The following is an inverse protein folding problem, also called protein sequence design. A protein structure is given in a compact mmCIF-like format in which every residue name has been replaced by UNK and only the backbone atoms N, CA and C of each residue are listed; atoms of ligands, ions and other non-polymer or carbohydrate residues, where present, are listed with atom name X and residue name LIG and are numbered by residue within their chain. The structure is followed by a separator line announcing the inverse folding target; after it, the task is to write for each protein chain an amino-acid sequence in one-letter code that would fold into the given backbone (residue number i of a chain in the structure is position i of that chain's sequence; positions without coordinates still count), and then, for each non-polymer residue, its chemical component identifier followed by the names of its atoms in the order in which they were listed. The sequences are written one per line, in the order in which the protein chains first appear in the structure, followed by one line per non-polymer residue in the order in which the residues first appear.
data_IF_588950004757
#
_entry.id   IF_588950004757
#
_cell.length_a   1.000
_cell.length_b   1.000
_cell.length_c   1.000
_cell.angle_alpha   90.00
_cell.angle_beta   90.00
_cell.angle_gamma   90.00
#
_symmetry.space_group_name_H-M   'P 1'
#
loop_
_entity.id
_entity.type
_entity.pdbx_description
1 polymer ?
#
# COMPACT_ATOMS: atom_id res chain seq x y z
N UNK A 1 31.56 38.01 -27.05
CA UNK A 1 30.85 37.80 -25.77
C UNK A 1 29.48 37.21 -26.05
N UNK A 2 29.03 36.08 -25.48
CA UNK A 2 28.64 35.45 -25.48
C UNK A 2 27.46 35.41 -23.91
N UNK A 3 26.44 36.17 -24.06
CA UNK A 3 25.35 36.48 -22.67
C UNK A 3 24.56 35.17 -22.54
N UNK A 4 24.97 33.96 -20.96
CA UNK A 4 23.86 33.18 -21.26
C UNK A 4 23.32 33.21 -19.81
N UNK A 5 22.25 33.08 -19.99
CA UNK A 5 21.11 33.28 -18.50
C UNK A 5 20.57 32.26 -18.59
N UNK A 6 21.74 30.75 -17.50
CA UNK A 6 20.44 29.80 -17.41
C UNK A 6 18.95 30.32 -16.58
N UNK A 7 18.01 29.65 -16.93
CA UNK A 7 17.21 30.21 -16.46
C UNK A 7 17.18 28.69 -15.38
N UNK A 8 17.23 28.96 -14.13
CA UNK A 8 17.01 28.97 -12.63
C UNK A 8 15.71 28.73 -12.54
N UNK A 9 14.61 27.72 -13.14
CA UNK A 9 13.24 27.75 -12.46
C UNK A 9 13.62 26.23 -12.02
N UNK A 10 14.70 25.89 -11.21
CA UNK A 10 14.12 25.08 -10.21
C UNK A 10 12.72 25.31 -9.29
N UNK A 11 11.89 24.86 -9.93
CA UNK A 11 10.48 25.03 -9.11
C UNK A 11 11.07 24.17 -7.59
N UNK A 12 10.24 25.09 -6.63
CA UNK A 12 10.37 24.48 -5.19
C UNK A 12 9.98 22.92 -4.80
N UNK A 13 11.31 22.04 -4.16
CA UNK A 13 11.28 21.07 -4.24
C UNK A 13 10.07 20.61 -3.33
N UNK A 14 9.33 19.87 -4.38
CA UNK A 14 7.89 19.43 -3.14
C UNK A 14 8.63 18.99 -1.82
N UNK A 15 7.84 19.43 -0.73
CA UNK A 15 8.09 18.80 0.52
C UNK A 15 6.79 17.99 0.93
N UNK A 16 7.14 17.01 1.21
CA UNK A 16 6.47 15.51 1.75
C UNK A 16 5.58 16.22 3.40
N UNK A 17 4.17 16.45 3.20
CA UNK A 17 3.52 17.01 4.37
C UNK A 17 3.75 15.79 5.55
N UNK A 18 3.31 15.88 6.44
CA UNK A 18 3.51 15.26 7.85
C UNK A 18 2.40 15.03 9.17
N UNK A 19 1.18 15.30 8.12
CA UNK A 19 -0.14 14.97 8.28
C UNK A 19 -0.58 13.64 8.43
N UNK A 20 -0.43 12.58 7.58
CA UNK A 20 -0.69 11.37 6.89
C UNK A 20 1.10 10.66 7.25
N UNK A 21 0.81 10.04 8.64
CA UNK A 21 1.86 8.64 8.30
C UNK A 21 1.85 7.41 8.71
N UNK A 22 2.79 6.78 7.83
CA UNK A 22 2.90 4.83 8.05
C UNK A 22 3.35 5.07 9.50
N UNK A 23 2.67 4.26 10.63
CA UNK A 23 3.53 3.91 11.97
C UNK A 23 3.62 2.23 11.73
N UNK A 24 4.64 1.92 11.54
CA UNK A 24 4.73 0.59 11.53
C UNK A 24 5.56 -0.50 13.01
N UNK A 25 4.52 -0.95 13.07
CA UNK A 25 5.37 -1.74 14.47
C UNK A 25 6.03 -3.00 13.72
N UNK A 26 7.00 -3.44 14.80
CA UNK A 26 7.69 -4.32 15.35
C UNK A 26 6.43 -5.85 15.52
N UNK A 27 6.85 -7.04 14.91
CA UNK A 27 5.47 -7.71 15.66
C UNK A 27 6.43 -9.62 16.28
N UNK A 28 5.66 -9.90 16.90
CA UNK A 28 6.32 -11.63 17.25
C UNK A 28 4.98 -12.35 16.97
N UNK A 29 4.73 -12.82 15.63
CA UNK A 29 4.15 -13.68 15.50
C UNK A 29 4.44 -14.76 14.19
N UNK A 30 4.52 -16.03 14.84
CA UNK A 30 4.73 -16.92 13.54
C UNK A 30 3.98 -17.61 12.52
N UNK A 31 2.75 -17.42 12.61
CA UNK A 31 1.79 -17.94 11.81
C UNK A 31 0.50 -16.62 11.96
N UNK A 32 -0.17 -16.26 10.69
CA UNK A 32 -1.48 -15.85 10.78
C UNK A 32 -2.63 -16.36 9.92
N UNK A 33 -3.53 -16.66 9.61
CA UNK A 33 -4.63 -16.68 8.59
C UNK A 33 -4.29 -16.01 7.00
N UNK A 34 -4.32 -17.12 6.39
CA UNK A 34 -4.18 -16.15 4.64
C UNK A 34 -5.44 -15.44 4.32
N UNK A 35 -6.45 -15.17 4.43
CA UNK A 35 -7.59 -14.01 4.39
C UNK A 35 -7.91 -13.66 6.10
N UNK A 36 -6.52 -13.03 6.78
CA UNK A 36 -7.05 -12.32 7.60
C UNK A 36 -7.73 -11.30 7.86
N UNK A 37 -7.67 -10.04 6.68
CA UNK A 37 -8.56 -8.92 6.50
C UNK A 37 -9.58 -9.15 7.94
N UNK A 38 -10.78 -9.31 7.95
CA UNK A 38 -11.39 -9.43 8.50
C UNK A 38 -11.34 -8.87 10.11
N UNK A 39 -10.76 -10.53 10.47
CA UNK A 39 -9.67 -10.60 11.55
C UNK A 39 -9.10 -9.40 12.47
N UNK A 40 -7.93 -9.58 12.08
CA UNK A 40 -7.12 -8.30 11.62
C UNK A 40 -7.92 -6.36 12.06
N UNK A 41 -8.81 -6.43 10.98
CA UNK A 41 -9.41 -4.94 11.39
C UNK A 41 -9.89 -5.41 12.58
N UNK A 42 -10.63 -6.56 13.23
CA UNK A 42 -11.97 -6.75 13.83
C UNK A 42 -11.21 -6.30 15.58
N UNK A 43 -10.04 -7.20 15.30
CA UNK A 43 -9.04 -7.01 16.47
C UNK A 43 -8.42 -5.21 16.49
N UNK A 44 -7.86 -4.82 15.84
CA UNK A 44 -7.41 -3.75 16.15
C UNK A 44 -7.98 -2.49 16.45
N UNK A 45 -9.56 -2.67 15.71
CA UNK A 45 -10.89 -1.86 16.41
C UNK A 45 -11.28 -2.10 17.82
N UNK A 46 -10.97 -3.09 18.13
CA UNK A 46 -11.48 -4.04 19.37
C UNK A 46 -10.13 -3.06 20.71
N UNK A 47 -8.90 -3.39 19.95
CA UNK A 47 -7.98 -2.58 20.99
C UNK A 47 -7.70 -0.65 20.96
N UNK A 48 -8.35 -0.64 19.71
CA UNK A 48 -8.42 1.43 18.76
C UNK A 48 -9.60 1.20 18.71
N UNK A 49 -10.33 1.93 19.79
CA UNK A 49 -11.65 1.91 18.68
C UNK A 49 -12.43 2.85 18.37
N UNK A 50 -11.38 4.17 17.89
CA UNK A 50 -11.15 5.42 17.25
C UNK A 50 -11.05 5.27 15.92
N UNK A 51 -10.48 4.00 15.75
CA UNK A 51 -9.78 3.50 14.02
C UNK A 51 -11.05 3.96 13.27
N UNK A 52 -12.42 3.10 13.89
CA UNK A 52 -13.77 3.19 12.85
C UNK A 52 -14.43 4.48 12.24
N UNK A 53 -13.93 5.50 13.55
CA UNK A 53 -14.43 6.97 13.32
C UNK A 53 -13.24 7.63 12.24
N UNK A 54 -12.06 7.33 12.47
CA UNK A 54 -10.75 8.11 12.01
C UNK A 54 -11.27 8.26 10.42
N UNK A 55 -11.12 8.74 9.25
CA UNK A 55 -11.71 8.87 7.75
C UNK A 55 -10.20 8.05 7.25
N UNK A 56 -8.95 8.96 7.27
CA UNK A 56 -7.83 8.57 7.04
C UNK A 56 -6.82 7.41 7.96
N UNK A 57 -7.83 6.45 8.55
CA UNK A 57 -6.82 5.71 8.95
C UNK A 57 -7.14 4.77 8.14
N UNK A 58 -6.08 3.57 8.23
CA UNK A 58 -5.76 2.37 7.31
C UNK A 58 -5.02 1.50 7.73
N UNK A 59 -5.57 0.17 7.09
CA UNK A 59 -4.74 -0.88 8.11
C UNK A 59 -4.05 -1.98 6.95
N UNK A 60 -2.76 -1.76 6.61
CA UNK A 60 -1.66 -2.49 5.91
C UNK A 60 -2.37 -4.25 6.29
N UNK A 61 -2.48 -4.63 5.61
CA UNK A 61 -2.69 -6.88 5.11
C UNK A 61 -1.24 -6.92 5.79
N UNK A 62 -0.90 -7.91 6.59
CA UNK A 62 0.46 -8.69 6.87
C UNK A 62 0.73 -9.74 5.25
N UNK A 63 1.89 -9.43 4.89
CA UNK A 63 1.88 -10.59 3.80
C UNK A 63 3.38 -11.09 4.14
N UNK A 64 3.54 -12.25 3.48
CA UNK A 64 4.83 -12.95 3.43
C UNK A 64 5.14 -12.80 2.35
N UNK A 65 5.94 -14.01 2.20
CA UNK A 65 6.89 -13.57 0.83
C UNK A 65 6.11 -14.41 -0.11
N UNK A 66 5.51 -14.18 -1.26
CA UNK A 66 4.42 -14.74 -2.15
C UNK A 66 4.59 -15.90 -3.00
N UNK A 67 6.28 -15.94 -2.65
CA UNK A 67 6.93 -17.05 -3.93
C UNK A 67 8.31 -16.85 -3.65
N UNK A 68 9.02 -17.82 -2.55
CA UNK A 68 10.65 -17.97 -2.76
C UNK A 68 10.71 -19.81 -1.73
N UNK A 69 11.65 -20.37 -2.68
CA UNK A 69 11.56 -21.55 -2.06
C UNK A 69 11.03 -22.54 -2.43
N UNK A 70 9.96 -22.70 -3.78
CA UNK A 70 9.20 -23.82 -4.15
C UNK A 70 8.31 -23.85 -3.56
N UNK A 71 7.50 -23.26 -2.67
CA UNK A 71 6.23 -22.54 -2.00
C UNK A 71 5.13 -22.71 -3.27
N UNK A 72 4.01 -23.59 -3.46
CA UNK A 72 3.46 -23.38 -4.20
C UNK A 72 2.23 -22.72 -3.44
N UNK A 73 1.26 -21.64 -3.80
CA UNK A 73 0.12 -21.06 -3.03
C UNK A 73 -1.11 -22.10 -3.52
N UNK A 74 -1.86 -22.87 -2.35
CA UNK A 74 -2.62 -23.74 -2.53
C UNK A 74 -3.78 -23.25 -3.04
N UNK A 75 -4.74 -23.77 -3.56
CA UNK A 75 -5.45 -23.02 -4.42
C UNK A 75 -7.09 -22.80 -3.45
N UNK A 76 -7.05 -23.30 -2.57
CA UNK A 76 -7.95 -23.81 -1.01
C UNK A 76 -7.72 -22.87 0.04
N UNK A 77 -7.87 -21.70 0.16
CA UNK A 77 -7.59 -20.94 1.31
C UNK A 77 -8.18 -21.04 2.82
N UNK A 78 -9.15 -21.88 2.95
CA UNK A 78 -9.93 -22.61 3.95
C UNK A 78 -8.77 -22.97 4.57
N UNK A 79 -8.27 -22.45 6.28
CA UNK A 79 -7.41 -22.56 7.06
C UNK A 79 -6.12 -22.61 6.60
N UNK A 80 -5.76 -21.93 5.43
CA UNK A 80 -4.67 -21.72 5.28
C UNK A 80 -3.53 -20.77 5.98
N UNK A 81 -2.11 -20.74 6.52
CA UNK A 81 -1.81 -19.86 7.16
C UNK A 81 -0.55 -19.14 6.43
N UNK A 82 -0.68 -17.82 6.85
CA UNK A 82 1.17 -17.37 6.57
C UNK A 82 1.98 -17.58 7.18
N UNK A 83 3.26 -18.14 6.67
CA UNK A 83 4.40 -18.05 7.35
C UNK A 83 4.95 -17.15 7.66
N UNK A 84 5.45 -15.95 8.47
CA UNK A 84 5.64 -15.08 9.24
C UNK A 84 7.09 -14.88 9.37
N UNK A 85 7.90 -14.04 8.29
CA UNK A 85 9.61 -13.80 8.65
C UNK A 85 9.60 -12.62 10.09
N UNK A 86 10.65 -12.87 11.17
CA UNK A 86 11.33 -12.20 11.62
C UNK A 86 11.18 -10.29 10.84
N UNK A 87 11.06 -10.35 9.80
CA UNK A 87 11.43 -8.37 9.31
C UNK A 87 9.58 -8.33 9.07
N UNK A 88 8.54 -9.22 9.06
CA UNK A 88 7.44 -8.88 8.82
C UNK A 88 6.80 -7.82 9.88
N UNK A 89 5.98 -7.21 9.43
CA UNK A 89 5.89 -5.88 10.26
C UNK A 89 4.18 -5.44 10.04
N UNK A 90 3.63 -4.87 11.20
CA UNK A 90 2.07 -4.73 11.40
C UNK A 90 2.16 -2.83 10.89
N UNK A 91 1.66 -2.52 9.75
CA UNK A 91 1.25 -1.10 9.31
C UNK A 91 0.09 -0.40 9.89
N UNK A 92 0.64 0.66 10.02
CA UNK A 92 -1.08 1.31 10.00
C UNK A 92 -0.85 3.01 9.31
N UNK A 93 -1.94 3.08 8.56
CA UNK A 93 -1.54 4.84 8.06
C UNK A 93 -2.31 5.46 8.61
N UNK A 94 -1.90 6.43 8.89
CA UNK A 94 -2.41 7.21 10.21
C UNK A 94 -2.50 8.58 10.18
N UNK A 95 -3.61 10.16 10.48
CA UNK A 95 -3.27 11.35 10.47
C UNK A 95 -2.28 11.40 11.64
N UNK A 96 -1.18 12.39 11.70
CA UNK A 96 -0.18 12.21 13.24
C UNK A 96 -0.53 13.19 13.97
N UNK A 97 -1.73 13.20 14.24
CA UNK A 97 -2.17 13.53 15.50
C UNK A 97 -3.38 12.12 16.43
N UNK A 98 -3.18 10.83 15.52
CA UNK A 98 -3.69 9.43 16.26
C UNK A 98 -2.58 8.73 16.25
N UNK A 99 -1.20 9.30 15.96
CA UNK A 99 0.08 8.14 16.26
C UNK A 99 0.15 8.53 17.90
N UNK A 100 0.01 8.70 18.46
CA UNK A 100 0.63 8.98 20.27
C UNK A 100 -1.10 8.00 20.43
N UNK A 101 -1.85 8.15 20.03
CA UNK A 101 -2.87 7.21 20.49
C UNK A 101 -3.24 5.26 19.86
N UNK A 102 -2.07 5.26 18.24
CA UNK A 102 -1.96 4.06 18.36
C UNK A 102 -0.77 3.30 18.95
N UNK A 103 0.24 4.16 19.87
CA UNK A 103 0.96 3.36 20.22
C UNK A 103 0.73 2.84 21.61
N UNK A 104 -0.60 2.94 22.02
CA UNK A 104 -1.17 1.83 23.11
C UNK A 104 -1.21 0.63 22.63
N UNK A 105 -0.91 0.53 21.17
CA UNK A 105 -0.75 -0.94 20.97
C UNK A 105 0.15 -2.33 21.04
N UNK A 106 1.84 -0.62 21.46
CA UNK A 106 2.92 -1.57 22.43
C UNK A 106 2.57 -2.09 23.58
N UNK A 107 3.54 -3.38 23.37
CA UNK A 107 3.19 -4.30 24.77
C UNK A 107 2.13 -4.98 24.31
N UNK A 108 1.28 -5.06 23.69
CA UNK A 108 -0.06 -5.64 23.62
C UNK A 108 0.11 -7.07 23.01
N UNK A 109 -0.65 -8.23 23.39
CA UNK A 109 -1.04 -9.06 22.08
C UNK A 109 -2.07 -9.11 21.71
N UNK A 110 -2.88 -9.08 20.74
CA UNK A 110 -3.89 -9.43 19.88
C UNK A 110 -4.55 -10.30 19.15
N UNK A 111 -5.29 -11.28 19.38
CA UNK A 111 -6.27 -12.76 18.87
C UNK A 111 -6.39 -12.24 17.08
N UNK A 112 -5.59 -13.06 16.27
CA UNK A 112 -6.38 -12.75 14.84
C UNK A 112 -6.84 -13.87 14.68
N UNK A 113 -8.27 -14.23 14.57
CA UNK A 113 -9.12 -15.89 14.55
C UNK A 113 -7.89 -16.53 14.98
N UNK A 114 -8.15 -16.49 16.53
CA UNK A 114 -7.28 -17.52 17.37
C UNK A 114 -5.53 -17.60 17.04
N UNK A 115 -4.95 -16.82 16.26
CA UNK A 115 -3.62 -16.49 16.07
C UNK A 115 -3.23 -14.94 16.89
N UNK A 116 -1.91 -15.96 17.84
CA UNK A 116 -1.64 -14.80 18.58
C UNK A 116 -0.88 -13.57 18.02
N UNK A 117 -0.92 -12.31 17.83
CA UNK A 117 -0.41 -11.10 17.00
C UNK A 117 0.60 -10.63 18.45
N UNK A 118 1.70 -10.51 18.87
CA UNK A 118 2.17 -9.71 20.09
C UNK A 118 3.05 -8.47 19.03
N UNK A 119 2.60 -7.04 19.42
CA UNK A 119 2.81 -5.91 18.88
C UNK A 119 4.19 -5.19 19.76
N UNK A 120 5.03 -4.86 19.05
CA UNK A 120 6.44 -4.57 19.70
C UNK A 120 6.85 -3.12 19.43
N UNK A 121 7.83 -2.37 19.49
CA UNK A 121 8.02 -1.07 19.28
C UNK A 121 7.95 -0.33 17.68
N UNK A 122 7.61 0.75 18.21
CA UNK A 122 7.11 1.24 15.93
C UNK A 122 8.02 2.16 16.06
N UNK A 123 8.09 2.81 14.62
CA UNK A 123 8.43 3.94 13.85
C UNK A 123 7.46 4.87 12.93
N UNK A 124 7.43 6.18 13.00
CA UNK A 124 6.83 6.48 12.36
C UNK A 124 7.14 6.58 10.78
N UNK A 125 6.33 6.98 9.69
CA UNK A 125 7.71 7.08 8.77
C UNK A 125 6.73 7.98 7.75
N UNK A 126 6.92 9.19 7.24
CA UNK A 126 6.21 9.87 6.65
C UNK A 126 5.93 9.32 5.02
N UNK A 127 5.04 9.79 3.97
CA UNK A 127 4.78 9.30 2.97
C UNK A 127 5.89 9.41 1.83
N UNK A 128 6.12 8.56 0.98
CA UNK A 128 7.33 9.02 -0.05
C UNK A 128 6.47 9.15 -1.29
N UNK A 129 7.07 10.20 -1.99
CA UNK A 129 6.93 10.82 -3.31
C UNK A 129 7.19 9.82 -4.25
N UNK A 130 6.62 9.35 -4.92
CA UNK A 130 6.77 8.62 -5.99
C UNK A 130 6.33 8.41 -7.40
N UNK A 131 6.68 8.32 -8.35
CA UNK A 131 6.19 8.51 -9.60
C UNK A 131 5.02 7.33 -9.94
N UNK A 132 5.21 6.31 -9.40
CA UNK A 132 4.60 5.12 -9.36
C UNK A 132 4.07 5.43 -7.69
N UNK A 133 2.50 4.48 -7.62
CA UNK A 133 2.14 3.90 -6.55
C UNK A 133 1.35 2.57 -6.70
N UNK A 134 1.15 2.03 -6.00
CA UNK A 134 0.56 0.53 -5.81
C UNK A 134 -0.26 0.27 -4.87
N UNK A 135 -1.60 -0.47 -4.91
CA UNK A 135 -2.45 -1.04 -4.13
C UNK A 135 -2.86 -1.96 -4.48
N UNK A 136 -2.43 -3.03 -3.71
CA UNK A 136 -2.71 -4.44 -3.84
C UNK A 136 -3.72 -5.23 -4.03
N UNK A 137 -4.84 -4.09 -2.88
CA UNK A 137 -6.11 -4.66 -3.36
C UNK A 137 -6.86 -2.99 -3.13
N UNK A 138 -7.45 -3.33 -4.22
CA UNK A 138 -8.99 -2.00 -4.95
C UNK A 138 -10.06 -2.87 -4.91
N UNK A 139 -11.33 -2.62 -3.92
CA UNK A 139 -12.38 -3.59 -4.24
C UNK A 139 -13.62 -2.95 -5.94
N UNK A 140 -13.60 -3.96 -6.29
CA UNK A 140 -14.13 -4.30 -7.17
C UNK A 140 -15.83 -4.80 -6.93
N UNK A 141 -16.55 -4.14 -8.06
CA UNK A 141 -17.99 -4.68 -8.18
C UNK A 141 -18.22 -5.19 -9.27
N UNK A 142 -17.10 -5.64 -10.17
CA UNK A 142 -17.30 -5.75 -11.67
C UNK A 142 -16.07 -6.64 -11.99
N UNK A 143 -16.06 -7.91 -12.85
CA UNK A 143 -15.30 -8.69 -12.77
C UNK A 143 -15.14 -7.86 -14.69
N UNK A 144 -15.87 -7.02 -14.95
CA UNK A 144 -15.33 -6.20 -15.93
C UNK A 144 -13.86 -5.07 -15.82
N UNK A 145 -12.48 -5.61 -16.73
CA UNK A 145 -11.47 -4.66 -16.46
C UNK A 145 -11.61 -3.42 -16.95
N UNK A 146 -12.40 -3.27 -17.55
CA UNK A 146 -12.44 -1.67 -18.41
C UNK A 146 -13.22 -1.14 -17.43
N UNK A 147 -14.73 -1.51 -17.07
CA UNK A 147 -15.32 -0.93 -16.58
C UNK A 147 -14.72 -0.59 -15.28
N UNK A 148 -14.10 -1.21 -14.54
CA UNK A 148 -12.99 -0.66 -13.53
C UNK A 148 -11.97 0.45 -13.45
N UNK A 149 -11.65 0.03 -14.36
CA UNK A 149 -10.35 0.81 -14.86
C UNK A 149 -11.30 2.75 -14.90
N UNK A 150 -12.47 2.69 -15.69
CA UNK A 150 -12.92 3.66 -15.52
C UNK A 150 -13.91 4.42 -15.11
N UNK A 151 -13.92 3.48 -13.65
CA UNK A 151 -14.41 4.18 -12.27
C UNK A 151 -13.09 4.63 -11.17
N UNK A 152 -12.06 3.94 -11.58
CA UNK A 152 -10.97 4.59 -10.90
C UNK A 152 -10.78 5.65 -11.21
N UNK A 153 -10.74 6.03 -12.89
CA UNK A 153 -10.49 7.63 -13.91
C UNK A 153 -11.76 8.33 -12.98
N UNK A 154 -12.55 8.17 -12.56
CA UNK A 154 -13.46 9.15 -12.29
C UNK A 154 -12.95 9.52 -10.92
N UNK A 155 -13.28 8.51 -10.19
CA UNK A 155 -12.45 9.21 -8.69
C UNK A 155 -11.19 9.94 -8.64
N UNK A 156 -9.71 9.39 -9.69
CA UNK A 156 -8.71 9.89 -9.00
C UNK A 156 -9.28 11.15 -9.74
N UNK A 157 -9.95 11.32 -11.01
CA UNK A 157 -10.58 13.14 -11.46
C UNK A 157 -11.17 13.88 -10.52
N UNK A 158 -11.71 13.24 -9.30
CA UNK A 158 -12.75 13.90 -8.50
C UNK A 158 -11.75 14.44 -7.63
N UNK A 159 -10.93 13.79 -7.43
CA UNK A 159 -9.26 14.15 -6.26
C UNK A 159 -8.41 15.32 -6.80
N UNK A 160 -8.83 15.71 -8.17
CA UNK A 160 -7.66 16.51 -9.09
C UNK A 160 -6.41 15.55 -9.49
N UNK A 161 -6.59 14.43 -9.65
CA UNK A 161 -5.51 13.61 -9.76
C UNK A 161 -5.41 13.19 -11.38
N UNK A 162 -4.30 13.41 -12.24
CA UNK A 162 -4.44 13.28 -13.63
C UNK A 162 -4.32 12.18 -13.92
N UNK A 163 -4.94 11.38 -14.41
CA UNK A 163 -4.54 9.59 -14.63
C UNK A 163 -3.60 10.03 -16.04
N UNK A 164 -2.35 9.26 -15.80
CA UNK A 164 -1.52 9.32 -17.09
C UNK A 164 -1.69 7.92 -17.95
N UNK A 165 -1.03 7.25 -16.78
CA UNK A 165 -0.93 5.64 -17.39
C UNK A 165 -1.18 4.79 -15.53
N UNK A 166 -2.55 4.11 -16.04
CA UNK A 166 -2.61 2.52 -14.66
C UNK A 166 -2.47 1.01 -15.23
N UNK A 167 -2.14 0.30 -14.54
CA UNK A 167 -2.42 -0.98 -15.02
C UNK A 167 -3.15 -1.65 -13.79
N UNK A 168 -4.13 -2.33 -14.39
CA UNK A 168 -4.77 -3.58 -13.63
C UNK A 168 -4.16 -4.89 -13.52
N UNK A 169 -4.10 -5.47 -11.75
CA UNK A 169 -3.25 -6.55 -12.16
C UNK A 169 -4.09 -7.62 -11.61
N UNK A 170 -3.74 -8.07 -10.45
CA UNK A 170 -4.00 -10.11 -10.04
C UNK A 170 -5.51 -9.56 -9.33
N UNK A 171 -6.70 -10.53 -9.51
CA UNK A 171 -7.93 -10.53 -9.41
C UNK A 171 -7.61 -10.98 -7.38
N UNK A 172 -8.37 -11.30 -6.25
CA UNK A 172 -8.24 -11.82 -5.22
C UNK A 172 -9.61 -11.37 -4.64
N UNK A 173 -10.15 -12.58 -4.05
CA UNK A 173 -11.10 -12.84 -2.94
C UNK A 173 -11.15 -12.45 -1.47
N UNK A 174 -11.31 -11.75 -0.86
CA UNK A 174 -11.86 -11.54 0.83
C UNK A 174 -13.02 -11.47 1.50
N UNK A 175 -12.96 -12.56 2.14
CA UNK A 175 -14.16 -12.59 3.12
C UNK A 175 -14.16 -11.93 3.75
N UNK A 176 -14.68 -10.95 4.03
CA UNK A 176 -15.30 -9.50 4.79
C UNK A 176 -16.51 -9.17 5.28
N UNK A 177 -17.14 -8.94 5.92
CA UNK A 177 -18.67 -8.66 6.37
C UNK A 177 -19.70 -9.31 6.26
N UNK A 178 -19.18 -11.05 6.46
CA UNK A 178 -19.92 -12.17 6.17
C UNK A 178 -19.97 -12.18 4.44
N UNK A 179 -19.57 -11.48 3.43
CA UNK A 179 -19.87 -11.46 2.12
C UNK A 179 -17.91 -11.74 1.81
N UNK A 180 -18.24 -12.34 0.32
CA UNK A 180 -16.91 -12.59 -0.58
C UNK A 180 -16.88 -11.19 -1.50
N UNK A 181 -16.14 -10.43 -1.31
CA UNK A 181 -15.66 -9.12 -1.94
C UNK A 181 -14.79 -9.40 -2.96
N UNK A 182 -14.56 -9.14 -3.99
CA UNK A 182 -13.53 -8.77 -5.21
C UNK A 182 -12.66 -7.79 -4.81
N UNK A 183 -11.54 -8.47 -5.41
CA UNK A 183 -10.27 -6.94 -4.97
C UNK A 183 -9.20 -7.11 -6.69
N UNK A 184 -8.54 -5.70 -6.45
CA UNK A 184 -7.66 -6.03 -7.80
C UNK A 184 -6.88 -5.68 -7.48
N UNK A 185 -5.53 -5.88 -7.94
CA UNK A 185 -4.35 -4.66 -8.02
C UNK A 185 -4.34 -3.82 -8.44
N UNK A 186 -4.15 -2.49 -7.93
CA UNK A 186 -3.96 -1.35 -8.93
C UNK A 186 -2.16 -0.82 -9.36
N UNK A 187 -1.78 -0.60 -10.42
CA UNK A 187 -0.53 0.19 -10.24
C UNK A 187 -1.26 1.51 -11.09
N UNK A 188 -0.74 2.66 -10.58
CA UNK A 188 -0.79 4.35 -11.56
C UNK A 188 0.99 4.56 -11.57
N UNK A 189 1.04 5.20 -12.75
CA UNK A 189 2.69 5.64 -12.68
C UNK A 189 2.18 7.03 -13.77
N UNK A 190 3.01 7.67 -13.49
CA UNK A 190 3.63 9.06 -14.47
C UNK A 190 2.78 10.11 -13.60
N UNK A 191 2.96 9.90 -12.03
CA UNK A 191 2.33 10.96 -11.07
C UNK A 191 3.51 11.72 -10.79
N UNK A 192 2.38 13.18 -10.40
CA UNK A 192 3.58 14.41 -9.89
C UNK A 192 3.80 13.76 -8.55
N UNK A 193 4.99 14.70 -8.12
CA UNK A 193 5.29 14.26 -6.29
C UNK A 193 3.90 14.35 -5.88
N UNK A 194 3.31 15.75 -5.49
CA UNK A 194 2.13 15.55 -5.09
C UNK A 194 1.01 15.03 -5.12
N UNK A 195 0.49 14.76 -6.21
CA UNK A 195 -0.38 13.28 -6.76
C UNK A 195 -0.50 12.32 -5.53
N UNK A 196 1.03 12.08 -6.24
CA UNK A 196 1.69 10.56 -5.20
C UNK A 196 1.48 10.55 -3.71
N UNK A 197 1.37 11.61 -3.28
CA UNK A 197 1.01 11.62 -1.70
C UNK A 197 -0.27 11.73 -1.84
N UNK A 198 -0.91 12.26 -2.36
CA UNK A 198 -2.57 12.75 -1.91
C UNK A 198 -3.08 11.11 -1.97
N UNK A 199 -2.27 10.66 -3.06
CA UNK A 199 -3.43 9.22 -3.28
C UNK A 199 -2.90 8.25 -2.67
N UNK A 200 -1.93 8.36 -1.90
CA UNK A 200 -1.10 7.23 -0.58
C UNK A 200 -1.96 8.44 0.64
N UNK A 201 -2.70 9.19 1.06
CA UNK A 201 -3.18 9.82 2.29
C UNK A 201 -4.38 9.32 1.89
N UNK A 202 -5.36 9.44 0.74
CA UNK A 202 -6.81 9.77 0.36
C UNK A 202 -7.10 8.05 0.42
N UNK A 203 -6.71 7.38 -0.35
CA UNK A 203 -6.15 6.10 -1.16
C UNK A 203 -7.54 6.09 -1.90
N UNK A 204 -8.24 4.90 -2.70
CA UNK A 204 -9.26 4.77 -3.51
C UNK A 204 -10.21 3.45 -2.77
N UNK A 205 -11.37 4.08 -3.20
CA UNK A 205 -12.75 3.34 -2.26
C UNK A 205 -12.73 3.28 -1.22
N UNK A 206 -13.95 2.01 -0.48
CA UNK A 206 -14.11 2.12 0.84
C UNK A 206 -13.07 0.79 1.39
N UNK A 207 -13.29 0.39 2.69
CA UNK A 207 -12.64 -0.70 3.28
C UNK A 207 -10.79 -0.16 3.48
N UNK A 208 -10.32 1.00 3.81
CA UNK A 208 -9.35 1.41 4.13
C UNK A 208 -8.75 0.13 5.51
N UNK A 209 -9.91 -0.15 6.30
CA UNK A 209 -9.90 -0.70 7.90
C UNK A 209 -9.39 -2.14 7.73
N UNK A 210 -9.78 -2.80 6.31
CA UNK A 210 -9.15 -3.93 5.84
C UNK A 210 -8.50 -4.24 4.88
N UNK A 211 -7.62 -3.22 4.71
CA UNK A 211 -6.64 -3.14 3.98
C UNK A 211 -6.70 -3.06 2.57
N UNK A 212 -8.26 -2.30 2.16
CA UNK A 212 -8.33 -2.04 0.80
C UNK A 212 -7.97 -0.51 0.17
N UNK A 213 -8.09 -0.32 -0.93
CA UNK A 213 -7.64 0.94 -0.87
C UNK A 213 -6.41 1.97 -1.16
N UNK A 214 -5.24 1.03 -0.09
CA UNK A 214 -4.56 1.77 -0.17
C UNK A 214 -3.21 1.96 -0.61
N UNK A 215 -2.55 2.72 -0.95
CA UNK A 215 -1.23 2.91 -2.21
C UNK A 215 0.06 2.73 -1.44
N UNK A 216 1.18 2.09 -1.98
CA UNK A 216 2.49 2.30 -1.34
C UNK A 216 3.48 2.93 -2.51
N UNK A 217 4.21 3.93 -2.16
CA UNK A 217 5.14 4.15 -2.99
C UNK A 217 5.74 2.59 -3.88
N UNK A 218 6.16 2.26 -5.13
CA UNK A 218 6.60 1.48 -5.98
C UNK A 218 7.95 1.55 -6.23
N UNK A 219 8.45 1.11 -6.44
CA UNK A 219 10.28 1.11 -6.72
C UNK A 219 9.81 1.17 -8.48
N UNK A 220 9.89 1.88 -8.98
CA UNK A 220 9.55 1.93 -10.39
C UNK A 220 10.56 0.88 -11.52
N UNK A 221 10.07 0.05 -11.91
CA UNK A 221 10.64 -0.37 -13.19
C UNK A 221 11.28 0.65 -14.20
N UNK A 222 12.13 0.82 -13.96
CA UNK A 222 13.10 2.01 -15.20
C UNK A 222 13.20 1.05 -16.16
N UNK A 223 12.44 1.15 -17.41
CA UNK A 223 12.92 -0.21 -18.47
C UNK A 223 14.56 0.43 -18.86
N UNK A 224 15.39 -0.29 -18.39
CA UNK A 224 16.53 0.02 -19.51
C UNK A 224 16.73 0.35 -20.48
N UNK A 225 15.78 1.48 -21.55
CA UNK A 225 15.77 1.77 -22.67
C UNK A 225 17.51 2.23 -23.23
N UNK A 226 18.53 1.03 -23.79
CA UNK A 226 18.93 1.43 -24.90
C UNK A 226 19.32 2.54 -25.40
N UNK A 227 20.62 3.17 -24.31
CA UNK A 227 21.39 3.94 -24.11
C UNK A 227 22.77 3.32 -23.96
N UNK A 228 23.31 2.39 -25.02
CA UNK A 228 24.61 1.66 -25.09
C UNK A 228 24.97 2.36 -26.76
N UNK A 229 25.41 3.41 -26.84
CA UNK A 229 26.16 3.39 -28.68
C UNK A 229 27.44 2.75 -28.39
N UNK A 230 27.42 2.41 -29.80
CA UNK A 230 28.97 2.40 -30.08
C UNK A 230 30.23 2.99 -29.70
N UNK A 231 31.10 1.85 -29.61
CA UNK A 231 32.44 1.98 -29.66
C UNK A 231 33.40 0.57 -29.39
N UNK A 232 34.00 -0.50 -30.02
CA UNK A 232 35.33 -0.26 -30.59
C UNK A 232 35.01 -1.63 -31.49
N UNK A 233 34.67 -1.30 -32.40
CA UNK A 233 35.92 -1.87 -33.52
C UNK A 233 37.60 -1.16 -33.54
N UNK A 234 38.34 -2.24 -32.59
CA UNK A 234 39.54 -2.41 -32.81
C UNK A 234 40.36 -3.89 -32.03
N UNK A 235 40.74 -4.85 -32.57
CA UNK A 235 42.01 -5.36 -32.20
C UNK A 235 41.92 -6.41 -31.25
N UNK A 236 41.43 -7.80 -32.62
CA UNK A 236 42.07 -8.76 -32.63
C UNK A 236 41.94 -10.18 -33.66
#
# INVERSE_FOLDING_TARGET
MMYWEEEKKSKPEYQVPDDVQDLVFKINCKTIPLDHAQALSSALCKALPWLEAEPLAGIHLIHAAESGNGWIRPEISENEVLYLSKRTKLQLRLPKNRLNDAQKLHGMTISVDGYELDIRESASRKLTKSPIVFARYVITQSDDEAAFLKNIQRQLSEMGIKVRKMLCGKCHQHKLLNKVMSTRSLMIADLESEESVLLQQQGLSTGRLFGCGLFMAHKGIIAVDAESEKVQTKDL
#
